data_IF_169206145072
#
_entry.id   IF_169206145072
#
_cell.length_a   1.000
_cell.length_b   1.000
_cell.length_c   1.000
_cell.angle_alpha   90.00
_cell.angle_beta   90.00
_cell.angle_gamma   90.00
#
_symmetry.space_group_name_H-M   'P 1'
#
loop_
_entity.id
_entity.type
_entity.pdbx_description
1 polymer ?
#
# COMPACT_ATOMS: atom_id res chain seq x y z
N UNK A 1 -20.36 21.79 -24.09
CA UNK A 1 -20.07 20.29 -24.69
C UNK A 1 -19.78 19.21 -23.48
N UNK A 2 -21.09 18.29 -23.19
CA UNK A 2 -20.73 17.45 -22.23
C UNK A 2 -19.34 16.93 -22.78
N UNK A 3 -18.68 16.40 -21.88
CA UNK A 3 -17.66 15.63 -21.89
C UNK A 3 -17.73 13.94 -21.45
N UNK A 4 -18.35 12.90 -21.93
CA UNK A 4 -17.93 12.24 -21.30
C UNK A 4 -17.19 11.10 -21.28
N UNK A 5 -15.48 12.00 -21.29
CA UNK A 5 -14.54 11.24 -20.88
C UNK A 5 -14.22 11.24 -19.86
N UNK A 6 -14.75 12.46 -19.37
CA UNK A 6 -14.34 12.86 -18.03
C UNK A 6 -15.31 11.40 -17.00
N UNK A 7 -16.68 11.25 -17.45
CA UNK A 7 -17.29 10.00 -16.75
C UNK A 7 -16.81 8.91 -16.87
N UNK A 8 -15.76 8.35 -17.80
CA UNK A 8 -15.56 6.89 -18.24
C UNK A 8 -13.93 6.84 -18.07
N UNK A 9 -13.00 7.62 -17.22
CA UNK A 9 -12.01 7.64 -16.92
C UNK A 9 -11.84 7.32 -15.46
N UNK A 10 -10.70 5.75 -15.71
CA UNK A 10 -10.64 5.36 -14.08
C UNK A 10 -9.87 6.16 -13.27
N UNK A 11 -10.28 6.78 -12.26
CA UNK A 11 -9.78 7.48 -11.57
C UNK A 11 -9.41 7.42 -9.96
N UNK A 12 -8.01 6.44 -10.39
CA UNK A 12 -7.29 5.62 -10.05
C UNK A 12 -6.65 7.01 -8.57
N UNK A 13 -6.12 6.97 -7.10
CA UNK A 13 -5.17 7.81 -6.92
C UNK A 13 -3.98 7.23 -7.28
N UNK A 14 -3.25 8.70 -7.23
CA UNK A 14 -1.54 9.05 -7.79
C UNK A 14 -0.60 7.96 -7.35
N UNK A 15 -1.43 6.94 -6.06
CA UNK A 15 -0.28 5.86 -5.96
C UNK A 15 -0.50 4.72 -6.81
N UNK A 16 -1.49 4.51 -7.03
CA UNK A 16 -1.85 3.32 -7.89
C UNK A 16 -1.71 3.42 -9.40
N UNK A 17 -1.90 4.71 -9.72
CA UNK A 17 -1.73 4.93 -11.09
C UNK A 17 0.27 4.96 -11.67
N UNK A 18 0.96 5.28 -10.59
CA UNK A 18 2.42 4.98 -10.61
C UNK A 18 2.79 3.31 -10.56
N UNK A 19 1.88 2.77 -9.53
CA UNK A 19 2.11 1.32 -9.62
C UNK A 19 1.68 0.53 -11.30
N UNK A 20 0.60 1.04 -11.85
CA UNK A 20 0.52 0.30 -13.45
C UNK A 20 1.37 1.03 -14.00
N UNK A 21 1.99 2.42 -14.08
CA UNK A 21 2.78 2.86 -14.83
C UNK A 21 3.93 1.30 -14.69
N UNK A 22 4.43 1.44 -13.90
CA UNK A 22 5.94 0.88 -13.11
C UNK A 22 5.61 -0.70 -13.65
N UNK A 23 4.32 -1.21 -14.03
CA UNK A 23 3.98 -2.49 -14.37
C UNK A 23 3.83 -2.86 -15.78
N UNK A 24 3.64 -1.72 -16.44
CA UNK A 24 4.05 -1.50 -18.36
C UNK A 24 4.88 -1.13 -18.52
N UNK A 25 5.96 -0.17 -17.38
CA UNK A 25 7.35 0.07 -18.12
C UNK A 25 8.05 -1.25 -17.99
N UNK A 26 7.98 -2.57 -17.19
CA UNK A 26 8.02 -3.49 -16.84
C UNK A 26 7.72 -4.61 -18.04
N UNK A 27 6.30 -4.65 -18.53
CA UNK A 27 6.16 -5.70 -19.49
C UNK A 27 7.17 -4.77 -20.78
N UNK A 28 6.97 -3.49 -21.00
CA UNK A 28 7.89 -2.81 -22.36
C UNK A 28 9.37 -3.32 -22.29
N UNK A 29 9.85 -3.26 -21.30
CA UNK A 29 11.06 -3.63 -20.54
C UNK A 29 11.39 -5.04 -20.81
N UNK A 30 10.51 -6.41 -20.41
CA UNK A 30 10.47 -7.59 -20.94
C UNK A 30 11.03 -8.00 -22.49
N UNK A 31 9.86 -7.59 -23.18
CA UNK A 31 9.80 -8.09 -24.43
C UNK A 31 11.36 -7.10 -25.32
N UNK A 32 11.25 -5.79 -24.59
CA UNK A 32 12.80 -5.43 -25.40
C UNK A 32 14.12 -6.26 -24.92
N UNK A 33 14.01 -7.04 -23.53
CA UNK A 33 15.48 -7.37 -23.19
C UNK A 33 15.28 -8.80 -24.09
N UNK A 34 14.33 -9.26 -24.23
CA UNK A 34 14.14 -10.53 -24.80
C UNK A 34 14.28 -10.36 -26.33
N UNK A 35 14.18 -9.12 -26.42
CA UNK A 35 14.36 -8.75 -28.71
C UNK A 35 13.31 -9.58 -29.05
N UNK A 36 11.70 -9.45 -28.31
CA UNK A 36 10.44 -10.59 -28.89
C UNK A 36 9.07 -9.10 -28.32
N UNK A 37 9.24 -8.00 -29.55
CA UNK A 37 8.70 -7.23 -29.59
C UNK A 37 7.31 -7.58 -29.90
N UNK A 38 6.73 -8.36 -30.46
CA UNK A 38 5.95 -8.71 -31.45
C UNK A 38 4.60 -9.43 -30.12
N UNK A 39 5.01 -9.83 -29.15
CA UNK A 39 4.90 -10.45 -27.48
C UNK A 39 4.28 -9.07 -26.86
N UNK A 40 4.59 -7.35 -27.10
CA UNK A 40 4.33 -7.20 -26.46
C UNK A 40 2.73 -6.22 -26.64
N UNK A 41 2.11 -6.66 -27.84
CA UNK A 41 1.02 -6.17 -27.94
C UNK A 41 -0.06 -6.89 -27.43
N UNK A 42 -0.98 -6.56 -26.10
CA UNK A 42 -1.93 -6.34 -24.93
C UNK A 42 -3.23 -7.46 -25.95
N UNK A 43 -3.61 -6.97 -26.76
CA UNK A 43 -4.35 -7.68 -27.96
C UNK A 43 -4.13 -9.32 -28.06
N UNK A 44 -2.95 -9.67 -27.63
CA UNK A 44 -2.28 -10.96 -28.10
C UNK A 44 -2.14 -11.82 -27.02
N UNK A 45 -1.84 -11.13 -26.21
CA UNK A 45 -1.75 -11.91 -25.05
C UNK A 45 -2.04 -13.07 -24.56
N UNK A 46 -0.98 -14.36 -24.61
CA UNK A 46 -1.59 -15.76 -23.82
C UNK A 46 -1.17 -16.27 -22.73
N UNK A 47 -1.34 -17.27 -22.08
CA UNK A 47 -0.69 -17.87 -21.29
C UNK A 47 0.71 -17.77 -20.95
N UNK A 48 1.58 -18.67 -22.36
CA UNK A 48 2.70 -18.25 -22.19
C UNK A 48 3.27 -17.06 -22.27
N UNK A 49 2.90 -15.52 -23.05
CA UNK A 49 3.10 -14.69 -22.55
C UNK A 49 3.42 -14.22 -21.39
N UNK A 50 2.25 -14.21 -20.26
CA UNK A 50 2.11 -13.94 -19.15
C UNK A 50 3.26 -14.85 -18.05
N UNK A 51 3.49 -16.17 -18.59
CA UNK A 51 4.24 -16.68 -17.91
C UNK A 51 6.03 -16.48 -17.70
N UNK A 52 6.18 -16.14 -19.04
CA UNK A 52 7.51 -15.58 -19.78
C UNK A 52 7.84 -14.24 -18.59
N UNK A 53 7.08 -13.37 -18.95
CA UNK A 53 7.00 -11.75 -18.31
C UNK A 53 7.01 -12.25 -16.82
N UNK A 54 6.22 -12.63 -16.06
CA UNK A 54 6.32 -13.27 -14.48
C UNK A 54 7.24 -13.69 -14.36
N UNK A 55 7.94 -14.52 -14.99
CA UNK A 55 9.13 -15.36 -14.83
C UNK A 55 10.72 -14.24 -14.70
N UNK A 56 10.63 -13.39 -16.04
CA UNK A 56 11.61 -12.92 -16.00
C UNK A 56 11.55 -11.72 -14.97
N UNK A 57 10.20 -10.58 -14.80
CA UNK A 57 9.53 -9.91 -13.29
C UNK A 57 10.67 -10.24 -11.96
N UNK A 58 10.21 -11.29 -11.81
CA UNK A 58 10.82 -12.72 -10.79
C UNK A 58 12.43 -12.46 -10.20
N UNK A 59 12.96 -12.15 -12.01
CA UNK A 59 14.80 -12.49 -12.06
C UNK A 59 14.86 -10.84 -11.44
N UNK A 60 14.08 -9.84 -11.77
CA UNK A 60 15.03 -8.42 -11.75
C UNK A 60 15.54 -8.34 -10.79
N UNK A 61 16.79 -7.63 -10.77
CA UNK A 61 17.75 -7.38 -9.55
C UNK A 61 17.72 -6.26 -9.44
N UNK A 62 17.54 -5.17 -10.79
CA UNK A 62 17.71 -3.75 -10.99
C UNK A 62 16.44 -3.19 -11.44
N UNK A 63 16.17 -2.06 -10.37
CA UNK A 63 14.78 -0.88 -10.89
C UNK A 63 15.49 -0.06 -11.96
N UNK A 64 14.26 0.90 -12.00
CA UNK A 64 14.87 2.15 -12.56
C UNK A 64 15.46 3.32 -12.02
N UNK A 65 16.78 3.68 -12.91
CA UNK A 65 17.63 4.51 -13.04
C UNK A 65 19.16 3.43 -12.05
N UNK A 66 18.70 2.24 -12.41
CA UNK A 66 19.90 1.19 -12.01
C UNK A 66 19.94 0.86 -10.25
N UNK A 67 18.76 1.37 -9.89
CA UNK A 67 18.48 1.63 -8.52
C UNK A 67 18.31 -0.54 -8.10
N UNK A 68 19.55 -0.87 -7.35
CA UNK A 68 19.21 -2.25 -6.96
C UNK A 68 17.55 -2.37 -5.85
N UNK A 69 17.31 -3.49 -6.53
CA UNK A 69 16.23 -3.96 -5.89
C UNK A 69 16.09 -5.48 -5.01
N UNK A 70 15.49 -5.17 -3.88
CA UNK A 70 14.88 -6.60 -3.11
C UNK A 70 14.55 -7.29 -4.01
N UNK A 71 15.54 -8.93 -4.42
CA UNK A 71 14.26 -9.55 -4.89
C UNK A 71 12.95 -9.93 -4.36
N UNK A 72 12.14 -10.34 -5.25
CA UNK A 72 10.90 -10.90 -4.73
C UNK A 72 10.52 -12.18 -3.85
N UNK A 73 10.71 -12.27 -2.36
CA UNK A 73 10.46 -13.15 -1.09
C UNK A 73 9.23 -14.18 -1.18
N UNK A 74 8.39 -13.59 -1.47
CA UNK A 74 7.43 -13.93 -0.90
C UNK A 74 5.76 -14.17 -2.00
N UNK A 75 5.08 -15.58 -1.72
CA UNK A 75 4.28 -15.71 -3.38
C UNK A 75 3.21 -14.56 -3.32
N UNK A 76 2.62 -13.94 -1.84
CA UNK A 76 1.45 -12.85 -1.70
C UNK A 76 1.73 -11.88 -3.15
N UNK A 77 3.28 -11.87 -3.23
CA UNK A 77 3.60 -10.40 -4.19
C UNK A 77 3.06 -10.61 -5.78
N UNK A 78 3.28 -12.33 -5.87
CA UNK A 78 2.55 -12.48 -7.17
C UNK A 78 1.33 -12.28 -7.18
N UNK A 79 0.25 -12.37 -6.57
CA UNK A 79 -0.80 -11.99 -6.50
C UNK A 79 -1.05 -10.26 -6.58
N UNK A 80 -0.57 -9.54 -6.00
CA UNK A 80 -0.09 -7.96 -6.44
C UNK A 80 0.18 -7.98 -7.41
N UNK A 81 1.08 -8.64 -7.93
CA UNK A 81 1.44 -8.35 -9.13
C UNK A 81 0.62 -8.52 -10.91
N UNK A 82 -0.14 -9.49 -10.20
CA UNK A 82 -1.12 -10.10 -11.19
C UNK A 82 -2.54 -9.47 -10.86
N UNK A 83 -2.51 -8.61 -9.73
CA UNK A 83 -3.64 -7.31 -9.78
C UNK A 83 -3.53 -6.27 -10.66
N UNK A 84 -2.62 -5.96 -10.13
CA UNK A 84 -2.02 -4.75 -11.07
C UNK A 84 -1.73 -4.79 -12.60
N UNK A 85 -1.14 -5.86 -12.84
CA UNK A 85 -1.41 -6.67 -14.37
C UNK A 85 -2.33 -6.10 -15.18
N UNK A 86 -3.70 -6.57 -14.35
CA UNK A 86 -4.81 -6.83 -15.19
C UNK A 86 -5.34 -5.40 -15.00
N UNK A 87 -4.90 -4.54 -14.08
CA UNK A 87 -5.36 -3.13 -14.42
C UNK A 87 -4.47 -2.41 -15.64
N UNK A 88 -3.15 -3.22 -15.85
CA UNK A 88 -2.86 -2.60 -17.01
C UNK A 88 -3.03 -2.98 -18.57
N UNK A 89 -3.34 -4.11 -18.23
CA UNK A 89 -4.46 -4.87 -19.35
C UNK A 89 -5.41 -3.83 -19.59
N UNK A 90 -6.36 -4.12 -18.77
CA UNK A 90 -7.64 -2.90 -18.67
C UNK A 90 -7.39 -1.58 -19.64
N UNK A 91 -6.90 -0.87 -18.78
CA UNK A 91 -6.27 0.36 -18.92
C UNK A 91 -6.08 0.04 -20.51
N UNK A 92 -4.90 -0.53 -21.31
CA UNK A 92 -4.26 -0.60 -22.61
C UNK A 92 -5.27 -1.44 -23.91
N UNK A 93 -6.44 -1.83 -23.17
CA UNK A 93 -7.64 -2.25 -24.23
C UNK A 93 -8.81 -2.53 -24.01
N UNK A 94 -8.90 -1.42 -23.41
CA UNK A 94 -10.61 -0.98 -22.88
C UNK A 94 -11.72 -2.39 -22.08
N UNK A 95 -10.74 -3.46 -22.15
CA UNK A 95 -11.65 -4.85 -21.63
C UNK A 95 -10.89 -5.63 -20.87
N UNK A 96 -11.70 -6.41 -19.77
CA UNK A 96 -11.36 -7.07 -18.58
C UNK A 96 -10.87 -8.71 -19.21
N UNK A 97 -9.48 -9.07 -18.72
CA UNK A 97 -9.57 -10.66 -19.23
C UNK A 97 -10.02 -11.46 -18.66
N UNK A 98 -10.56 -12.51 -19.89
CA UNK A 98 -11.49 -13.36 -19.40
C UNK A 98 -11.16 -14.14 -18.06
N UNK A 99 -12.48 -14.99 -17.95
CA UNK A 99 -12.48 -16.02 -16.48
C UNK A 99 -11.40 -17.10 -16.68
N UNK A 100 -11.16 -17.93 -18.14
CA UNK A 100 -10.23 -19.01 -18.30
C UNK A 100 -8.96 -18.76 -18.09
N UNK A 101 -8.04 -17.96 -18.43
CA UNK A 101 -6.88 -16.59 -18.22
C UNK A 101 -6.62 -16.21 -16.93
N UNK A 102 -7.77 -15.77 -16.30
CA UNK A 102 -7.40 -15.61 -14.66
C UNK A 102 -7.38 -17.24 -14.14
N UNK A 103 -8.32 -17.99 -14.40
CA UNK A 103 -8.30 -19.34 -13.88
C UNK A 103 -6.90 -19.80 -13.82
N UNK A 104 -5.93 -19.55 -15.62
CA UNK A 104 -4.72 -20.25 -15.99
C UNK A 104 -3.30 -19.76 -14.84
N UNK A 105 -3.81 -18.37 -14.86
CA UNK A 105 -3.12 -17.63 -13.89
C UNK A 105 -3.09 -17.77 -12.90
N UNK A 106 -3.82 -18.09 -12.16
CA UNK A 106 -3.59 -19.33 -10.77
C UNK A 106 -2.97 -20.15 -10.99
N UNK A 107 -2.68 -20.78 -11.82
CA UNK A 107 -1.95 -21.95 -12.01
C UNK A 107 -0.56 -21.11 -12.17
N UNK A 108 -0.27 -21.16 -13.02
CA UNK A 108 0.65 -20.08 -13.30
C UNK A 108 1.72 -19.09 -12.52
N UNK A 109 1.15 -18.58 -11.37
CA UNK A 109 1.80 -18.22 -10.18
C UNK A 109 2.05 -19.15 -9.16
N UNK A 110 0.99 -20.33 -8.87
CA UNK A 110 1.71 -21.14 -8.13
C UNK A 110 2.78 -22.05 -8.74
N UNK A 111 2.72 -22.80 -9.17
CA UNK A 111 4.23 -22.55 -10.54
C UNK A 111 5.72 -21.85 -10.34
N UNK A 112 5.46 -20.55 -10.48
CA UNK A 112 6.04 -19.27 -10.66
C UNK A 112 6.61 -19.99 -9.10
N UNK A 113 5.85 -19.06 -8.23
CA UNK A 113 6.14 -19.26 -6.69
C UNK A 113 6.72 -20.66 -6.63
N UNK A 114 6.91 -22.12 -6.96
CA UNK A 114 7.29 -23.39 -6.52
C UNK A 114 9.17 -22.88 -6.99
N UNK A 115 8.99 -22.69 -8.23
CA UNK A 115 10.19 -22.17 -9.34
C UNK A 115 11.26 -21.26 -8.31
N UNK A 116 10.57 -20.31 -7.95
CA UNK A 116 11.80 -19.10 -7.33
C UNK A 116 11.38 -18.94 -5.99
N UNK A 117 11.18 -20.42 -5.28
CA UNK A 117 11.01 -20.68 -3.61
C UNK A 117 10.76 -19.52 -2.89
N UNK A 118 9.50 -18.86 -3.34
CA UNK A 118 8.46 -18.05 -2.47
C UNK A 118 8.00 -18.22 -1.34
N UNK A 119 8.24 -17.93 -0.71
CA UNK A 119 7.69 -17.99 0.90
C UNK A 119 6.29 -18.02 0.89
N UNK A 120 5.03 -18.80 1.31
CA UNK A 120 3.74 -19.07 1.18
C UNK A 120 3.32 -18.30 2.51
N UNK A 121 3.67 -18.13 4.03
CA UNK A 121 3.83 -17.88 4.70
C UNK A 121 3.79 -15.86 4.88
N UNK A 122 2.96 -15.61 4.89
CA UNK A 122 2.93 -14.12 5.36
C UNK A 122 3.86 -13.93 6.07
N UNK A 123 4.07 -12.22 6.24
CA UNK A 123 4.76 -11.99 7.58
C UNK A 123 4.13 -11.75 8.33
N UNK A 124 4.27 -11.99 9.69
CA UNK A 124 3.35 -12.14 10.84
C UNK A 124 2.85 -10.12 11.22
N UNK A 125 1.85 -10.25 11.13
CA UNK A 125 1.97 -8.62 11.83
C UNK A 125 2.35 -8.89 13.10
N UNK A 126 3.18 -7.84 13.00
CA UNK A 126 3.71 -7.98 14.59
C UNK A 126 2.45 -7.14 14.95
N UNK A 127 2.34 -7.58 16.26
CA UNK A 127 1.47 -6.34 17.57
C UNK A 127 2.13 -5.69 18.54
N UNK A 128 1.71 -5.14 18.87
CA UNK A 128 2.35 -4.21 20.38
C UNK A 128 1.24 -4.36 21.29
N UNK A 129 1.35 -5.12 22.04
CA UNK A 129 0.25 -5.35 23.21
C UNK A 129 0.80 -3.35 24.22
N UNK A 130 -0.23 -3.35 24.79
CA UNK A 130 -0.15 -1.87 25.66
C UNK A 130 0.92 -1.61 26.59
N UNK A 131 1.28 -2.46 26.97
CA UNK A 131 2.98 -2.56 27.91
C UNK A 131 3.49 -2.51 27.53
N UNK A 132 4.12 -3.02 25.92
CA UNK A 132 4.91 -2.88 25.40
C UNK A 132 5.30 -1.16 24.38
N UNK A 133 3.56 -1.25 24.69
CA UNK A 133 3.56 0.37 23.92
C UNK A 133 4.30 1.44 24.61
N UNK A 134 3.50 0.86 26.21
CA UNK A 134 4.16 1.39 27.59
C UNK A 134 5.51 1.90 27.40
N UNK A 135 6.15 0.69 27.38
CA UNK A 135 7.91 0.60 27.21
C UNK A 135 8.80 1.33 26.13
N UNK A 136 7.76 1.49 24.73
CA UNK A 136 8.26 2.23 23.76
C UNK A 136 8.67 4.02 24.15
N UNK A 137 7.16 3.92 24.44
CA UNK A 137 6.65 5.45 24.75
C UNK A 137 7.68 5.99 25.96
N UNK A 138 8.14 5.15 26.97
CA UNK A 138 9.00 5.51 27.94
C UNK A 138 10.80 5.84 28.01
N UNK A 139 11.04 4.70 27.01
CA UNK A 139 11.91 4.73 26.05
C UNK A 139 12.20 5.69 25.34
N UNK A 140 11.50 6.13 24.67
CA UNK A 140 11.62 7.02 23.58
C UNK A 140 11.56 8.84 24.33
N UNK A 141 11.11 8.27 25.56
CA UNK A 141 11.63 9.62 26.65
C UNK A 141 12.62 9.73 27.70
N UNK A 142 12.90 8.21 27.60
CA UNK A 142 14.22 8.46 28.51
C UNK A 142 15.58 8.44 28.26
N UNK A 143 16.04 7.97 27.12
CA UNK A 143 16.85 7.48 26.77
C UNK A 143 17.64 8.01 25.19
N UNK A 144 18.78 8.76 25.51
CA UNK A 144 19.67 9.54 23.81
C UNK A 144 19.88 8.31 22.87
N UNK A 145 19.74 7.23 23.42
CA UNK A 145 20.40 6.16 21.90
C UNK A 145 19.44 6.03 20.75
N UNK A 146 18.44 6.52 20.53
CA UNK A 146 17.91 7.31 19.57
C UNK A 146 17.59 8.65 19.40
N UNK A 147 18.32 9.10 18.94
CA UNK A 147 18.61 10.83 18.36
C UNK A 147 17.35 11.38 17.40
N UNK A 148 16.95 12.33 17.96
CA UNK A 148 16.17 13.24 16.96
C UNK A 148 16.63 14.27 16.27
N UNK A 149 16.77 14.81 15.10
CA UNK A 149 16.91 15.73 14.72
C UNK A 149 16.91 17.02 15.02
N UNK A 150 15.43 17.04 15.82
CA UNK A 150 15.07 17.97 17.11
C UNK A 150 14.11 17.35 18.22
N UNK A 151 14.61 18.14 19.52
CA UNK A 151 14.00 17.87 20.73
C UNK A 151 12.19 17.52 20.40
N UNK A 152 11.52 18.77 19.75
CA UNK A 152 9.85 18.36 19.64
C UNK A 152 9.19 17.08 18.65
N UNK A 153 10.38 16.38 17.80
CA UNK A 153 10.14 15.40 17.34
C UNK A 153 9.99 14.04 18.28
N UNK A 154 10.79 14.04 19.40
CA UNK A 154 10.49 13.04 20.93
C UNK A 154 9.24 13.02 21.07
N UNK A 155 8.65 14.53 21.11
CA UNK A 155 7.24 14.47 22.06
C UNK A 155 6.17 14.52 20.84
N UNK A 156 6.59 14.79 19.87
CA UNK A 156 5.23 14.60 18.81
C UNK A 156 5.28 12.83 18.48
N UNK A 157 6.13 12.31 18.42
CA UNK A 157 6.36 10.78 18.37
C UNK A 157 5.42 10.21 19.64
N UNK A 158 5.36 10.71 20.82
CA UNK A 158 4.70 10.13 22.05
C UNK A 158 2.97 10.58 21.57
N UNK A 159 2.65 11.48 20.81
CA UNK A 159 1.53 11.43 20.90
C UNK A 159 0.84 10.65 19.83
N UNK A 160 1.59 10.45 18.58
CA UNK A 160 1.16 9.67 17.51
C UNK A 160 1.32 8.60 17.73
N UNK A 161 2.44 7.88 18.60
CA UNK A 161 2.66 6.63 19.16
C UNK A 161 1.28 6.17 19.74
N UNK A 162 0.93 7.22 20.98
CA UNK A 162 -0.54 6.93 21.83
C UNK A 162 -1.90 7.12 20.96
N UNK A 163 -1.96 7.90 20.36
CA UNK A 163 -2.97 8.23 19.25
C UNK A 163 -3.10 6.76 18.57
N UNK A 164 -1.87 6.64 18.03
CA UNK A 164 -2.04 5.09 16.66
C UNK A 164 -2.48 4.03 18.12
N UNK A 165 -2.03 3.89 19.36
CA UNK A 165 -2.34 2.65 20.16
C UNK A 165 -4.22 2.79 20.24
N UNK A 166 -4.76 3.32 20.67
CA UNK A 166 -5.65 3.58 21.29
C UNK A 166 -6.75 3.85 19.82
N UNK A 167 -6.40 4.51 19.00
CA UNK A 167 -7.32 4.95 17.94
C UNK A 167 -7.58 3.77 16.91
N UNK A 168 -6.54 2.97 16.73
CA UNK A 168 -5.52 1.68 15.42
C UNK A 168 -5.91 2.69 14.68
N UNK A 169 -5.78 4.32 13.71
CA UNK A 169 -6.12 5.16 13.33
C UNK A 169 -5.11 4.26 11.81
N UNK A 170 -4.67 4.40 10.73
CA UNK A 170 -4.08 4.43 9.39
C UNK A 170 -3.12 5.57 10.06
N UNK A 171 -1.26 5.29 9.68
CA UNK A 171 -0.40 6.34 9.87
C UNK A 171 -0.71 7.49 9.34
N UNK A 172 -1.28 7.75 7.87
CA UNK A 172 -1.36 8.63 7.40
C UNK A 172 -2.71 10.01 8.11
N UNK A 173 -3.52 8.96 8.46
CA UNK A 173 -4.96 9.62 9.42
C UNK A 173 -3.65 10.44 10.57
N UNK A 174 -3.69 9.89 11.17
CA UNK A 174 -2.45 10.18 12.42
C UNK A 174 -1.76 11.43 11.71
N UNK A 175 -0.88 11.41 10.83
CA UNK A 175 -0.29 12.67 10.36
C UNK A 175 -0.32 13.78 9.92
N UNK A 176 -1.99 13.32 9.40
CA UNK A 176 -2.70 14.32 9.06
C UNK A 176 -3.47 15.17 9.52
N UNK A 177 -3.45 14.83 10.89
CA UNK A 177 -4.13 15.66 12.03
C UNK A 177 -3.81 17.13 11.82
N UNK A 178 -4.45 18.06 11.98
CA UNK A 178 -4.19 19.18 12.69
C UNK A 178 -5.08 20.19 13.69
N UNK A 179 -4.86 21.20 13.98
CA UNK A 179 -5.36 22.05 15.31
C UNK A 179 -7.07 21.89 14.72
N UNK A 180 -7.60 22.30 13.82
CA UNK A 180 -9.45 22.54 13.71
C UNK A 180 -9.55 21.05 14.01
N UNK A 181 -8.71 19.53 13.62
CA UNK A 181 -9.00 18.76 14.43
C UNK A 181 -9.36 18.14 15.78
N UNK A 182 -9.08 19.07 16.53
CA UNK A 182 -9.28 19.05 18.21
C UNK A 182 -9.89 19.96 18.45
N UNK A 183 -11.09 19.05 19.45
CA UNK A 183 -12.35 19.84 20.18
C UNK A 183 -11.29 19.78 21.16
N UNK A 184 -11.67 20.64 22.08
CA UNK A 184 -11.19 20.72 23.58
C UNK A 184 -12.20 21.33 24.59
N UNK A 185 -13.03 20.28 25.42
CA UNK A 185 -14.38 20.83 25.95
C UNK A 185 -13.94 20.42 27.65
N UNK A 186 -14.21 21.81 28.33
CA UNK A 186 -13.60 21.80 30.02
C UNK A 186 -15.64 21.32 30.45
N UNK A 187 -15.20 20.01 31.02
CA UNK A 187 -16.35 19.31 31.58
C UNK A 187 -16.28 20.01 33.09
N UNK A 188 -17.44 20.38 33.47
CA UNK A 188 -17.62 20.34 35.24
C UNK A 188 -17.15 18.78 35.55
N UNK A 189 -16.77 18.81 37.10
CA UNK A 189 -16.61 17.74 38.10
C UNK A 189 -18.04 17.33 38.61
N UNK A 190 -18.55 16.40 38.55
CA UNK A 190 -20.15 16.01 39.53
C UNK A 190 -19.47 16.07 40.69
N UNK A 191 -18.68 15.92 41.17
CA UNK A 191 -18.55 15.62 42.83
C UNK A 191 -17.78 17.17 43.27
N UNK A 192 -18.08 17.98 42.13
CA UNK A 192 -17.62 19.54 42.60
C UNK A 192 -15.88 19.92 42.84
N UNK A 193 -14.96 18.99 42.40
CA UNK A 193 -13.45 18.69 41.73
C UNK A 193 -13.55 19.81 40.78
N UNK A 194 -11.84 20.46 40.50
CA UNK A 194 -11.43 20.88 39.18
C UNK A 194 -12.05 20.32 37.86
N UNK A 195 -12.25 21.55 37.06
CA UNK A 195 -12.67 21.04 36.11
C UNK A 195 -11.78 20.07 35.03
N UNK A 196 -12.72 19.00 34.42
CA UNK A 196 -11.55 18.16 33.56
C UNK A 196 -11.95 18.42 32.04
N UNK A 197 -10.28 18.40 31.64
CA UNK A 197 -10.47 18.28 30.25
C UNK A 197 -10.90 17.56 29.09
N UNK A 198 -11.57 17.60 28.42
CA UNK A 198 -11.89 16.73 27.78
C UNK A 198 -11.74 16.84 26.52
N UNK A 199 -10.62 15.86 25.29
CA UNK A 199 -10.14 16.42 24.15
C UNK A 199 -10.49 15.44 23.15
N UNK A 200 -11.11 15.50 22.32
CA UNK A 200 -11.79 14.95 20.77
C UNK A 200 -11.21 15.33 19.72
N UNK A 201 -10.80 14.08 19.25
CA UNK A 201 -9.81 13.97 17.65
C UNK A 201 -10.65 13.64 16.70
N UNK A 202 -11.19 13.92 15.70
CA UNK A 202 -11.79 13.32 14.28
C UNK A 202 -10.45 13.52 13.26
N UNK A 203 -10.53 12.58 12.81
CA UNK A 203 -9.29 11.74 11.54
C UNK A 203 -10.48 11.70 10.26
N UNK A 204 -10.02 12.86 9.98
CA UNK A 204 -10.48 13.02 8.19
C UNK A 204 -9.97 12.00 6.96
N UNK A 205 -8.73 11.61 7.15
CA UNK A 205 -7.88 10.37 6.20
C UNK A 205 -8.48 9.06 6.89
N UNK A 206 -9.75 8.77 7.40
CA UNK A 206 -9.94 7.04 7.75
C UNK A 206 -10.42 6.53 6.40
N UNK A 207 -10.23 5.27 6.56
CA UNK A 207 -11.67 4.56 5.50
C UNK A 207 -12.38 4.85 5.72
N UNK A 208 -12.84 6.06 4.30
CA UNK A 208 -14.40 6.64 3.75
C UNK A 208 -14.62 5.40 3.15
N UNK A 209 -16.17 5.10 3.22
CA UNK A 209 -16.90 4.52 2.55
C UNK A 209 -17.42 5.30 1.10
N UNK A 210 -16.82 4.92 -0.11
CA UNK A 210 -17.07 5.71 -1.03
C UNK A 210 -18.44 5.83 -2.11
N UNK A 211 -19.25 4.69 -0.90
CA UNK A 211 -20.52 4.44 -1.29
C UNK A 211 -21.70 5.71 -0.65
N UNK A 212 -22.60 5.97 -0.98
CA UNK A 212 -23.75 5.92 -0.24
C UNK A 212 -24.16 5.35 1.03
N UNK A 213 -23.62 5.39 2.05
CA UNK A 213 -24.29 4.68 3.20
C UNK A 213 -26.33 4.71 3.05
N UNK A 214 -26.14 3.64 2.66
CA UNK A 214 -28.15 3.30 2.82
C UNK A 214 -28.92 3.57 4.44
#
# INVERSE_FOLDING_TARGET
MFDEEEYTREDYKDSSTRLIDRMEDQWNQCWTYLKEDRLRDYATVTVSTLYTFFDWLLNQRQGKGGRKRRGTKFASSLGTYWKVYRLVYERATSTKLDQKMNRSMHKVLRKLAKKHSLRKIGRDKACMYVEDQTLVLQTNLVTTEKRYTHGRYRIQAQLYLQLGGFTANRPQALLSLCYRHIQVTLLRDPEGGPHRLLLEFTFEFTKQFLGVKD
#
